data_IF_542148752438
#
_entry.id   IF_542148752438
#
_cell.length_a   1.000
_cell.length_b   1.000
_cell.length_c   1.000
_cell.angle_alpha   90.00
_cell.angle_beta   90.00
_cell.angle_gamma   90.00
#
_symmetry.space_group_name_H-M   'P 1'
#
loop_
_entity.id
_entity.type
_entity.pdbx_description
1 polymer ?
#
# COMPACT_ATOMS: atom_id res chain seq x y z
N UNK A 1 1.70 -16.02 -8.62
CA UNK A 1 2.72 -15.83 -7.51
C UNK A 1 2.30 -15.53 -6.25
N UNK A 2 2.34 -16.24 -5.64
CA UNK A 2 2.06 -16.34 -3.98
C UNK A 2 2.49 -14.88 -3.31
N UNK A 3 1.44 -14.00 -2.77
CA UNK A 3 2.63 -12.94 -2.45
C UNK A 3 1.92 -13.02 -0.33
N UNK A 4 3.35 -13.25 0.30
CA UNK A 4 3.52 -13.70 1.43
C UNK A 4 3.11 -11.99 2.60
N UNK A 5 1.91 -12.30 2.80
CA UNK A 5 0.89 -11.54 3.66
C UNK A 5 1.61 -10.68 4.66
N UNK A 6 2.37 -11.24 5.60
CA UNK A 6 3.56 -10.99 6.87
C UNK A 6 4.85 -10.07 6.06
N UNK A 7 5.50 -10.87 5.11
CA UNK A 7 6.41 -9.46 4.41
C UNK A 7 5.75 -8.55 3.58
N UNK A 8 4.26 -8.51 2.95
CA UNK A 8 3.60 -7.38 2.81
C UNK A 8 3.67 -6.69 4.13
N UNK A 9 3.03 -6.85 4.62
CA UNK A 9 2.83 -6.07 6.16
C UNK A 9 3.65 -4.97 6.73
N UNK A 10 5.36 -6.00 6.59
CA UNK A 10 6.04 -5.90 7.43
C UNK A 10 7.17 -4.39 6.42
N UNK A 11 7.18 -5.01 5.09
CA UNK A 11 7.55 -3.87 4.16
C UNK A 11 6.51 -2.70 4.33
N UNK A 12 5.43 -2.30 4.02
CA UNK A 12 4.35 -1.29 4.06
C UNK A 12 4.54 -0.77 5.18
N UNK A 13 4.47 -1.46 6.64
CA UNK A 13 5.12 -0.21 7.58
C UNK A 13 6.55 0.24 7.90
N UNK A 14 7.51 -0.42 7.54
CA UNK A 14 8.77 0.35 7.05
C UNK A 14 8.70 1.48 6.14
N UNK A 15 7.92 1.32 5.11
CA UNK A 15 8.31 2.24 3.78
C UNK A 15 7.22 3.33 4.96
N UNK A 16 6.02 3.37 5.36
CA UNK A 16 4.67 4.46 5.58
C UNK A 16 5.01 5.03 7.36
N UNK A 17 5.99 4.45 8.14
CA UNK A 17 6.15 4.45 9.46
C UNK A 17 4.80 3.86 10.09
N UNK A 18 3.93 3.65 9.51
CA UNK A 18 2.07 3.29 10.41
C UNK A 18 2.05 1.81 10.52
N UNK A 19 1.11 1.26 11.36
CA UNK A 19 1.15 -0.31 11.95
C UNK A 19 0.63 -0.69 10.80
N UNK A 20 0.84 -1.73 10.22
CA UNK A 20 0.09 -2.60 9.27
C UNK A 20 0.00 -4.23 9.65
N UNK A 21 -0.91 -4.19 9.39
CA UNK A 21 -1.54 -5.55 9.44
C UNK A 21 -2.42 -5.84 7.45
N UNK A 22 -2.31 -7.40 7.07
CA UNK A 22 -2.48 -7.91 5.93
C UNK A 22 -3.04 -9.12 6.25
N UNK A 23 -4.66 -9.34 5.47
CA UNK A 23 -4.69 -11.06 5.10
C UNK A 23 -4.80 -11.24 3.47
N UNK A 24 -5.76 -12.23 3.52
CA UNK A 24 -5.85 -12.17 1.80
C UNK A 24 -6.64 -11.20 0.74
N UNK A 25 -7.24 -10.77 1.79
CA UNK A 25 -8.00 -9.75 1.43
C UNK A 25 -8.08 -8.12 1.38
N UNK A 26 -7.44 -7.57 2.28
CA UNK A 26 -7.18 -6.43 2.90
C UNK A 26 -5.85 -6.43 3.33
N UNK A 27 -5.21 -4.81 3.45
CA UNK A 27 -4.55 -4.49 4.13
C UNK A 27 -4.77 -3.36 5.37
N UNK A 28 -4.56 -3.47 6.64
CA UNK A 28 -5.28 -2.14 7.25
C UNK A 28 -3.90 -1.26 7.33
N UNK A 29 -3.86 0.03 7.74
CA UNK A 29 -3.00 0.68 7.91
C UNK A 29 -3.58 1.31 9.15
N UNK A 30 -2.85 1.64 10.03
CA UNK A 30 -3.03 2.20 11.44
C UNK A 30 -1.98 3.64 11.75
N UNK A 31 -2.38 4.76 12.36
CA UNK A 31 -1.85 5.61 12.45
C UNK A 31 -2.52 6.30 13.95
N UNK A 32 -1.55 6.26 14.98
CA UNK A 32 -1.70 7.34 16.10
C UNK A 32 -1.69 8.48 16.23
N UNK A 33 -1.02 9.17 15.48
CA UNK A 33 -0.67 10.77 15.33
C UNK A 33 -0.65 11.32 14.01
N UNK A 34 -1.51 12.14 13.35
CA UNK A 34 -2.59 11.92 14.22
C UNK A 34 -3.70 10.73 14.05
N UNK A 35 -4.36 9.78 15.17
CA UNK A 35 -5.11 8.97 14.99
C UNK A 35 -6.11 9.08 13.59
N UNK A 36 -5.49 7.50 13.11
CA UNK A 36 -6.38 7.23 11.19
C UNK A 36 -6.29 5.46 10.85
N UNK A 37 -6.93 4.91 10.53
CA UNK A 37 -7.41 3.88 10.24
C UNK A 37 -7.58 4.08 8.50
N UNK A 38 -6.50 3.31 7.58
CA UNK A 38 -6.79 3.49 5.95
C UNK A 38 -7.24 1.56 5.57
N UNK A 39 -8.29 1.11 5.75
CA UNK A 39 -8.75 -0.36 5.04
C UNK A 39 -8.41 -0.63 3.45
N UNK A 40 -7.42 -1.17 2.72
CA UNK A 40 -6.69 -1.22 1.25
C UNK A 40 -7.36 -2.76 0.89
N UNK A 41 -8.70 -2.80 0.35
CA UNK A 41 -9.13 -4.21 -0.23
C UNK A 41 -8.23 -4.58 -1.58
N UNK A 42 -8.07 -5.49 -1.35
CA UNK A 42 -6.98 -5.69 -2.74
C UNK A 42 -6.53 -7.52 -2.77
N UNK A 43 -6.83 -8.11 -4.19
CA UNK A 43 -6.32 -9.24 -4.30
C UNK A 43 -4.50 -9.35 -4.51
N UNK A 44 -4.09 -11.12 -4.24
CA UNK A 44 -2.92 -10.83 -5.04
C UNK A 44 -2.23 -10.65 -6.25
N UNK A 45 -3.29 -10.88 -7.60
CA UNK A 45 -3.42 -10.58 -8.68
C UNK A 45 -3.03 -8.99 -8.80
N UNK A 46 -3.65 -8.33 -7.85
CA UNK A 46 -3.63 -6.13 -7.82
C UNK A 46 -2.60 -6.83 -7.37
N UNK A 47 -1.85 -6.50 -6.31
CA UNK A 47 -0.53 -6.14 -6.15
C UNK A 47 0.31 -6.78 -7.07
N UNK A 48 0.34 -7.80 -7.57
CA UNK A 48 1.15 -8.48 -8.68
C UNK A 48 1.27 -7.46 -10.12
N UNK A 49 -0.14 -7.14 -9.85
CA UNK A 49 -0.12 -5.86 -11.24
C UNK A 49 0.32 -4.65 -11.22
N UNK A 50 -0.28 -4.06 -9.82
CA UNK A 50 0.46 -2.68 -9.38
C UNK A 50 2.36 -2.93 -9.10
N UNK A 51 2.80 -3.76 -8.65
CA UNK A 51 4.20 -4.35 -9.01
C UNK A 51 4.80 -3.86 -10.58
N UNK A 52 4.38 -4.56 -11.22
CA UNK A 52 4.37 -4.88 -12.52
C UNK A 52 4.70 -3.28 -13.42
N UNK A 53 3.93 -2.74 -12.92
CA UNK A 53 3.35 -1.37 -13.54
C UNK A 53 4.62 -0.32 -12.90
N UNK A 54 4.36 -0.17 -11.39
CA UNK A 54 5.87 0.12 -11.31
C UNK A 54 7.65 0.09 -11.62
N UNK A 55 7.20 -1.40 -11.37
CA UNK A 55 8.61 -1.57 -12.13
C UNK A 55 8.79 -1.11 -13.86
N UNK A 56 7.94 -1.71 -14.73
CA UNK A 56 7.62 -0.64 -15.75
C UNK A 56 7.86 0.73 -16.38
N UNK A 57 7.82 1.75 -15.03
CA UNK A 57 7.80 3.21 -14.70
C UNK A 57 9.21 3.28 -14.55
N UNK A 58 9.71 2.40 -13.73
CA UNK A 58 11.17 2.59 -13.31
C UNK A 58 11.96 2.24 -14.21
N UNK A 59 11.92 0.80 -14.71
CA UNK A 59 12.54 0.90 -16.33
C UNK A 59 12.75 2.01 -16.83
N UNK A 60 11.80 2.66 -17.55
CA UNK A 60 11.62 3.23 -18.02
C UNK A 60 11.90 4.88 -17.90
N UNK A 61 12.40 5.13 -17.02
CA UNK A 61 13.32 6.23 -16.11
C UNK A 61 14.66 6.11 -15.58
N UNK A 62 15.23 4.78 -16.04
CA UNK A 62 16.51 4.36 -16.33
C UNK A 62 16.69 3.75 -14.74
N UNK A 63 15.82 3.18 -14.03
CA UNK A 63 15.79 2.73 -13.08
C UNK A 63 15.27 0.78 -13.08
N UNK A 64 16.19 -0.16 -12.00
CA UNK A 64 16.63 -1.03 -12.12
C UNK A 64 15.19 -1.80 -11.35
N UNK A 65 14.55 -2.85 -12.20
CA UNK A 65 13.21 -3.57 -11.62
C UNK A 65 13.55 -4.09 -10.19
N UNK A 66 12.67 -3.82 -9.17
CA UNK A 66 12.88 -3.88 -7.71
C UNK A 66 11.59 -5.19 -7.49
N UNK A 67 11.85 -6.37 -7.14
CA UNK A 67 10.97 -7.08 -6.51
C UNK A 67 9.94 -6.44 -4.96
N UNK A 68 10.97 -5.55 -4.53
CA UNK A 68 9.91 -5.10 -2.94
C UNK A 68 8.64 -4.97 -2.78
N UNK A 69 8.07 -4.82 -2.16
CA UNK A 69 6.83 -4.56 -1.31
C UNK A 69 6.86 -3.70 -1.16
N UNK A 70 7.75 -2.77 -0.86
CA UNK A 70 8.16 -1.20 0.23
C UNK A 70 8.39 -0.50 -1.21
N UNK A 71 8.17 -0.93 -2.91
CA UNK A 71 7.98 0.35 -3.50
C UNK A 71 6.46 0.58 -3.29
N UNK A 72 5.54 -0.25 -3.02
CA UNK A 72 4.12 0.45 -3.32
C UNK A 72 4.31 1.23 -2.27
N UNK A 73 4.79 1.63 -1.03
CA UNK A 73 5.19 2.56 -0.22
C UNK A 73 4.63 3.92 -0.90
N UNK A 74 5.45 4.89 -1.80
CA UNK A 74 5.14 5.97 -2.30
C UNK A 74 3.40 6.08 -2.98
N UNK A 75 3.08 4.77 -3.88
CA UNK A 75 1.37 4.88 -3.81
C UNK A 75 0.92 4.87 -2.61
N UNK A 76 1.14 4.13 -1.70
CA UNK A 76 0.37 4.28 -0.50
C UNK A 76 0.58 5.57 0.14
N UNK A 77 1.81 6.06 0.12
CA UNK A 77 2.04 7.53 0.64
C UNK A 77 1.39 8.70 0.19
N UNK A 78 1.12 8.89 -0.97
CA UNK A 78 0.49 9.47 -2.12
C UNK A 78 -1.39 9.51 -1.53
N UNK A 79 -2.11 8.25 -1.46
CA UNK A 79 -2.83 8.17 -0.88
C UNK A 79 -3.38 7.62 1.07
N UNK A 80 -2.35 8.25 1.18
CA UNK A 80 -2.08 8.10 2.92
C UNK A 80 -1.40 9.56 3.34
N UNK A 81 -1.38 10.37 2.94
CA UNK A 81 -1.40 11.18 3.29
C UNK A 81 -2.25 12.29 3.81
N UNK A 82 -2.10 13.33 4.66
CA UNK A 82 -3.08 14.02 5.61
C UNK A 82 -4.38 14.42 4.76
N UNK A 83 -5.58 13.75 5.14
CA UNK A 83 -6.57 13.77 4.51
C UNK A 83 -8.07 13.85 6.22
N UNK A 84 -8.55 15.48 5.78
CA UNK A 84 -9.57 15.36 7.23
C UNK A 84 -10.14 14.57 6.77
N UNK A 85 -10.39 13.38 8.09
CA UNK A 85 -11.63 12.32 7.95
C UNK A 85 -10.86 11.56 8.86
N UNK A 86 -11.78 10.63 9.82
CA UNK A 86 -11.12 9.08 10.50
C UNK A 86 -10.84 8.61 9.95
N UNK A 87 -11.37 7.94 8.96
CA UNK A 87 -11.13 5.94 7.84
C UNK A 87 -11.00 7.06 6.77
N UNK A 88 -9.83 6.27 6.25
CA UNK A 88 -9.81 5.85 4.64
C UNK A 88 -10.14 4.80 4.31
N UNK A 89 -10.74 4.02 2.93
CA UNK A 89 -10.64 2.75 2.20
C UNK A 89 -10.00 2.81 0.71
N UNK A 90 -9.42 2.04 0.34
CA UNK A 90 -8.78 2.00 -0.81
C UNK A 90 -9.40 0.48 -1.43
N UNK A 91 -9.71 0.89 -2.51
CA UNK A 91 -9.72 -0.38 -3.65
C UNK A 91 -8.94 -0.05 -4.97
N UNK A 92 -7.90 -1.04 -4.71
CA UNK A 92 -6.71 -1.30 -6.06
C UNK A 92 -6.17 0.15 -5.62
N UNK A 93 -6.31 1.07 -6.54
CA UNK A 93 -5.25 2.51 -5.97
C UNK A 93 -6.71 3.70 -5.99
N UNK A 94 -7.79 3.59 -5.99
CA UNK A 94 -8.87 4.45 -5.60
C UNK A 94 -8.56 4.38 -4.45
N UNK A 95 -8.79 5.76 -3.17
CA UNK A 95 -8.89 6.08 -2.17
C UNK A 95 -10.39 6.55 -2.15
N UNK A 96 -11.23 6.23 -1.13
CA UNK A 96 -12.16 7.16 -0.33
C UNK A 96 -12.28 6.97 1.09
N UNK A 97 -12.78 8.76 1.71
CA UNK A 97 -12.43 8.89 2.55
C UNK A 97 -13.81 8.96 3.45
N UNK A 98 -13.98 8.37 4.68
CA UNK A 98 -15.17 8.42 5.62
C UNK A 98 -15.07 9.26 6.53
N UNK A 99 -16.12 9.54 7.07
CA UNK A 99 -16.01 10.67 7.94
C UNK A 99 -16.60 10.00 9.54
#
# INVERSE_FOLDING_TARGET
MSIDRADLASALAEATGWSVSADTHRVTFINDDPPQVVIWTVTDSEIGQMRYNQNLTSREAGGRQSAELGTLGPLLDEALGPFEGTRGVIRGTDLRIIE
#
